data_IF_254865065232
#
_entry.id   IF_254865065232
#
_cell.length_a   1.000
_cell.length_b   1.000
_cell.length_c   1.000
_cell.angle_alpha   90.00
_cell.angle_beta   90.00
_cell.angle_gamma   90.00
#
_symmetry.space_group_name_H-M   'P 1'
#
loop_
_entity.id
_entity.type
_entity.pdbx_description
1 polymer ?
#
# COMPACT_ATOMS: atom_id res chain seq x y z
N UNK A 1 20.12 -13.08 -11.11
CA UNK A 1 20.35 -12.02 -10.44
C UNK A 1 20.11 -11.43 -9.14
N UNK A 2 18.80 -10.95 -9.05
CA UNK A 2 18.46 -11.45 -7.72
C UNK A 2 19.30 -12.04 -6.67
N UNK A 3 19.80 -13.38 -6.55
CA UNK A 3 20.58 -14.33 -5.69
C UNK A 3 22.07 -13.52 -5.69
N UNK A 4 22.16 -12.99 -6.79
CA UNK A 4 23.87 -12.57 -6.75
C UNK A 4 24.18 -11.32 -5.66
N UNK A 5 23.06 -10.52 -5.88
CA UNK A 5 23.30 -9.33 -5.32
C UNK A 5 22.53 -8.69 -3.94
N UNK A 6 21.67 -9.99 -3.60
CA UNK A 6 20.72 -9.86 -2.12
C UNK A 6 20.64 -11.15 -1.51
N UNK A 7 20.86 -11.33 -0.55
CA UNK A 7 20.70 -12.18 0.08
C UNK A 7 18.79 -12.83 0.39
N UNK A 8 18.83 -13.44 -0.05
CA UNK A 8 17.39 -14.33 -0.43
C UNK A 8 16.93 -14.13 0.86
N UNK A 9 17.36 -15.26 2.00
CA UNK A 9 16.58 -15.45 3.29
C UNK A 9 16.86 -14.10 3.88
N UNK A 10 17.53 -13.02 4.39
CA UNK A 10 17.54 -11.85 4.71
C UNK A 10 15.89 -11.05 4.03
N UNK A 11 16.19 -11.09 2.96
CA UNK A 11 15.26 -10.19 1.92
C UNK A 11 13.55 -10.68 2.15
N UNK A 12 13.59 -12.30 2.37
CA UNK A 12 11.86 -12.65 2.89
C UNK A 12 12.04 -12.27 4.63
N UNK A 13 12.76 -12.45 4.56
CA UNK A 13 12.67 -12.21 6.49
C UNK A 13 12.25 -10.52 6.75
N UNK A 14 12.90 -9.96 6.14
CA UNK A 14 12.61 -8.34 6.21
C UNK A 14 10.86 -8.36 5.80
N UNK A 15 10.93 -8.66 4.81
CA UNK A 15 9.31 -8.51 4.07
C UNK A 15 8.48 -9.34 4.64
N UNK A 16 8.78 -10.53 5.48
CA UNK A 16 7.32 -10.63 6.46
C UNK A 16 7.39 -9.82 7.27
N UNK A 17 8.76 -10.07 8.23
CA UNK A 17 8.48 -8.83 9.74
C UNK A 17 7.94 -7.12 9.29
N UNK A 18 7.95 -7.18 8.30
CA UNK A 18 6.89 -5.64 7.69
C UNK A 18 5.33 -5.77 7.65
N UNK A 19 5.18 -7.33 6.65
CA UNK A 19 3.95 -7.53 7.02
C UNK A 19 2.86 -8.08 8.12
N UNK A 20 3.87 -8.24 8.99
CA UNK A 20 2.96 -9.22 9.75
C UNK A 20 3.09 -8.16 11.30
N UNK A 21 3.95 -7.22 11.30
CA UNK A 21 3.94 -5.77 11.78
C UNK A 21 3.23 -4.71 11.61
N UNK A 22 2.59 -5.04 10.11
CA UNK A 22 2.83 -3.77 9.53
C UNK A 22 3.49 -2.53 9.58
N UNK A 23 4.43 -2.70 9.64
CA UNK A 23 5.37 -1.27 9.01
C UNK A 23 5.05 -0.78 7.72
N UNK A 24 4.14 -0.28 7.65
CA UNK A 24 3.52 0.09 6.33
C UNK A 24 4.47 1.48 5.55
N UNK A 25 5.26 1.93 6.43
CA UNK A 25 6.00 3.08 5.54
C UNK A 25 7.38 2.58 4.63
N UNK A 26 7.47 1.10 4.42
CA UNK A 26 9.03 0.64 4.58
C UNK A 26 8.97 0.65 2.55
N UNK A 27 7.90 1.42 1.73
CA UNK A 27 8.09 1.41 0.55
C UNK A 27 9.43 1.84 -0.24
N UNK A 28 10.06 3.17 0.80
CA UNK A 28 10.74 4.05 0.77
C UNK A 28 11.45 4.57 2.02
N UNK A 29 11.35 4.18 2.95
CA UNK A 29 11.87 4.73 4.39
C UNK A 29 12.07 3.01 5.39
N UNK A 30 12.18 3.43 6.44
CA UNK A 30 12.17 2.51 7.71
C UNK A 30 12.81 1.28 7.69
N UNK A 31 14.18 1.09 6.69
CA UNK A 31 15.07 0.21 6.46
C UNK A 31 16.69 0.79 5.97
N UNK A 32 17.46 0.34 6.71
CA UNK A 32 19.15 0.30 5.41
C UNK A 32 19.14 -0.62 4.61
N UNK A 33 20.29 0.02 4.36
CA UNK A 33 20.41 -1.38 3.22
C UNK A 33 22.30 -1.15 3.71
N UNK A 34 22.60 -2.19 3.88
CA UNK A 34 23.81 -3.19 4.49
C UNK A 34 24.95 -3.78 3.59
N UNK A 35 25.82 -3.48 2.60
CA UNK A 35 26.83 -4.96 2.43
C UNK A 35 27.87 -4.40 3.11
N UNK A 36 28.18 -5.89 3.39
CA UNK A 36 29.66 -6.06 3.86
C UNK A 36 30.83 -5.76 2.51
N UNK A 37 31.63 -5.34 3.72
CA UNK A 37 33.05 -4.76 2.32
C UNK A 37 33.89 -6.04 1.84
N UNK A 38 33.59 -7.46 2.04
CA UNK A 38 34.00 -8.47 1.46
C UNK A 38 32.95 -9.56 1.01
N UNK A 39 31.67 -8.76 0.67
CA UNK A 39 30.56 -9.70 0.28
C UNK A 39 30.10 -8.45 -0.84
N UNK A 40 29.34 -8.96 -2.68
CA UNK A 40 28.56 -8.20 -3.28
C UNK A 40 27.00 -8.41 -2.82
N UNK A 41 26.50 -9.02 -2.04
CA UNK A 41 25.51 -8.78 -1.67
C UNK A 41 25.13 -7.85 -0.75
N UNK A 42 23.51 -7.59 -0.60
CA UNK A 42 22.75 -6.02 0.08
C UNK A 42 22.05 -7.03 0.96
N UNK A 43 21.80 -6.31 2.40
CA UNK A 43 20.71 -6.80 2.98
C UNK A 43 19.98 -5.72 3.61
N UNK A 44 19.04 -5.99 3.95
CA UNK A 44 17.98 -4.67 4.32
C UNK A 44 17.72 -4.86 5.89
N UNK A 45 17.83 -4.20 6.45
CA UNK A 45 18.10 -4.02 7.90
C UNK A 45 16.76 -3.54 8.86
N UNK A 46 15.82 -3.84 9.24
CA UNK A 46 14.37 -3.03 10.18
C UNK A 46 14.79 -2.02 10.42
N UNK A 47 13.93 -0.78 10.53
CA UNK A 47 14.20 0.54 11.23
C UNK A 47 12.62 0.88 11.76
N UNK A 48 12.86 1.53 12.54
CA UNK A 48 11.42 2.86 12.55
C UNK A 48 10.08 1.89 12.63
N UNK A 49 10.16 1.09 13.92
CA UNK A 49 8.75 0.41 13.66
C UNK A 49 7.53 0.88 14.95
N UNK A 50 8.25 2.12 16.03
CA UNK A 50 7.35 2.89 16.60
C UNK A 50 5.63 2.96 16.04
N UNK A 51 5.26 3.12 14.57
CA UNK A 51 4.29 3.38 14.23
C UNK A 51 3.52 1.85 13.81
N UNK A 52 4.23 1.16 14.30
CA UNK A 52 3.70 -0.47 13.50
C UNK A 52 2.30 -1.16 14.52
N UNK A 53 1.65 -2.43 14.18
CA UNK A 53 0.81 -2.64 15.06
C UNK A 53 -0.28 -2.34 15.18
N UNK A 54 -0.50 -1.06 14.08
CA UNK A 54 -1.80 -0.64 14.28
C UNK A 54 -3.47 -1.57 14.59
N UNK A 55 -4.05 -1.09 15.50
CA UNK A 55 -5.22 -1.89 15.81
C UNK A 55 -6.40 -1.44 14.45
N UNK A 56 -7.36 -2.86 14.72
CA UNK A 56 -7.98 -2.65 13.18
C UNK A 56 -8.97 -1.96 13.27
N UNK A 57 -9.39 -0.94 13.78
CA UNK A 57 -10.63 -0.20 13.88
C UNK A 57 -9.53 1.26 13.15
N UNK A 58 -8.06 1.31 13.65
CA UNK A 58 -7.57 2.32 13.27
C UNK A 58 -7.26 2.10 11.93
N UNK A 59 -6.33 0.74 11.43
CA UNK A 59 -6.48 0.34 10.23
C UNK A 59 -7.46 0.62 9.41
N UNK A 60 -8.90 -0.15 9.43
CA UNK A 60 -9.91 0.38 8.52
C UNK A 60 -10.33 1.71 8.62
N UNK A 61 -10.03 2.55 9.04
CA UNK A 61 -10.04 4.29 8.60
C UNK A 61 -9.22 4.94 8.40
N UNK A 62 -7.91 4.09 7.56
CA UNK A 62 -6.68 4.74 6.97
C UNK A 62 -7.30 4.58 5.60
N UNK A 63 -7.33 5.46 4.96
CA UNK A 63 -7.74 5.56 3.22
C UNK A 63 -6.57 4.86 2.33
N UNK A 64 -5.65 4.03 3.38
CA UNK A 64 -4.25 3.90 2.13
C UNK A 64 -4.55 2.27 2.66
N UNK A 65 -5.22 2.02 3.57
CA UNK A 65 -5.57 0.74 4.73
C UNK A 65 -5.10 -0.71 2.87
N UNK A 66 -5.82 -0.59 2.00
CA UNK A 66 -5.39 -1.16 0.53
C UNK A 66 -4.26 -1.21 -0.42
N UNK A 67 -3.95 -0.48 0.03
CA UNK A 67 -2.25 -0.73 0.06
C UNK A 67 -1.45 -1.63 0.71
N UNK A 68 -1.81 -1.60 1.84
CA UNK A 68 -0.69 -2.33 2.98
C UNK A 68 -0.54 -3.97 2.50
N UNK A 69 0.43 -4.35 3.50
CA UNK A 69 1.01 -5.26 3.50
C UNK A 69 1.40 -5.93 1.89
N UNK A 70 1.71 -6.74 1.22
CA UNK A 70 2.05 -7.24 0.07
C UNK A 70 1.78 -6.48 -1.40
N UNK A 71 0.93 -5.94 -1.42
CA UNK A 71 0.16 -4.56 -2.12
C UNK A 71 0.99 -3.45 -1.93
N UNK A 72 1.73 -3.01 -1.07
CA UNK A 72 2.69 -1.56 -0.75
C UNK A 72 4.14 -2.10 -1.54
N UNK A 73 4.28 -3.57 -1.95
CA UNK A 73 5.15 -3.63 -2.74
C UNK A 73 5.47 -3.56 -3.99
N UNK A 74 4.40 -3.70 -4.92
CA UNK A 74 4.10 -2.84 -6.30
C UNK A 74 4.36 -1.60 -6.18
N UNK A 75 4.37 -0.87 -5.15
CA UNK A 75 5.34 0.39 -5.39
C UNK A 75 6.88 0.87 -5.52
N UNK A 76 7.32 -0.37 -5.46
CA UNK A 76 8.87 -0.27 -5.67
C UNK A 76 9.29 -1.05 -6.87
N UNK A 77 10.54 -1.19 -7.77
CA UNK A 77 10.39 -2.03 -8.87
C UNK A 77 11.25 -2.86 -8.26
N UNK A 78 11.92 -3.36 -7.28
CA UNK A 78 12.56 -4.65 -6.86
C UNK A 78 11.97 -5.42 -6.52
N UNK A 79 10.84 -4.94 -5.35
CA UNK A 79 9.60 -5.83 -4.70
C UNK A 79 9.10 -6.23 -5.65
N UNK A 80 8.13 -5.50 -6.92
CA UNK A 80 7.33 -5.93 -8.06
C UNK A 80 7.96 -6.93 -8.55
N UNK A 81 9.06 -6.97 -9.11
CA UNK A 81 9.93 -7.81 -10.20
C UNK A 81 9.82 -9.25 -9.84
N UNK A 82 10.68 -9.18 -8.16
CA UNK A 82 11.02 -10.20 -7.36
C UNK A 82 9.44 -11.03 -7.43
N UNK A 83 8.46 -10.18 -6.73
CA UNK A 83 6.87 -11.10 -6.41
C UNK A 83 6.38 -11.05 -8.23
N UNK A 84 6.43 -10.47 -8.85
CA UNK A 84 6.06 -10.97 -9.90
C UNK A 84 5.82 -12.12 -10.33
N UNK A 85 6.62 -13.29 -9.82
CA UNK A 85 7.24 -14.55 -10.08
C UNK A 85 6.25 -15.24 -9.30
N UNK A 86 4.98 -16.00 -9.28
CA UNK A 86 4.41 -16.75 -8.40
C UNK A 86 5.21 -17.84 -7.13
N UNK A 87 5.88 -18.49 -7.51
CA UNK A 87 6.90 -19.30 -6.77
C UNK A 87 7.74 -18.18 -5.95
N UNK A 88 8.31 -17.04 -6.20
CA UNK A 88 8.47 -16.30 -4.79
C UNK A 88 8.09 -15.91 -4.11
N UNK A 89 6.03 -15.46 -4.25
CA UNK A 89 5.32 -14.91 -3.79
C UNK A 89 5.09 -16.77 -2.33
N UNK A 90 5.27 -17.85 -2.94
CA UNK A 90 5.55 -18.97 -2.41
C UNK A 90 6.51 -19.18 -1.23
N UNK A 91 7.68 -18.55 -1.67
CA UNK A 91 8.93 -18.12 -0.39
C UNK A 91 8.61 -17.62 1.17
N UNK A 92 7.57 -16.46 -0.02
CA UNK A 92 7.26 -15.39 1.22
C UNK A 92 6.16 -16.02 2.54
N UNK A 93 5.21 -16.93 1.47
CA UNK A 93 4.21 -17.42 2.44
C UNK A 93 4.67 -18.08 3.70
N UNK A 94 5.80 -19.33 2.98
CA UNK A 94 6.51 -19.86 3.94
C UNK A 94 7.26 -19.02 5.14
N UNK A 95 7.76 -18.19 4.27
CA UNK A 95 8.65 -17.35 5.25
C UNK A 95 7.78 -16.83 6.62
N UNK A 96 6.59 -15.92 6.08
CA UNK A 96 5.22 -15.59 7.25
C UNK A 96 5.00 -16.57 7.94
N UNK A 97 4.93 -17.84 7.54
CA UNK A 97 4.33 -18.88 8.05
C UNK A 97 5.01 -19.58 9.40
N UNK A 98 6.39 -19.36 9.04
CA UNK A 98 7.63 -19.48 9.98
C UNK A 98 7.71 -18.49 11.12
N UNK A 99 7.61 -17.14 10.61
CA UNK A 99 7.87 -16.24 11.41
C UNK A 99 6.53 -16.26 12.38
N UNK A 100 5.48 -16.09 11.88
CA UNK A 100 4.05 -16.28 12.86
C UNK A 100 4.17 -17.27 13.74
N UNK A 101 4.46 -18.48 13.26
CA UNK A 101 4.54 -19.64 14.05
C UNK A 101 5.84 -19.71 15.61
N UNK A 102 6.23 -18.64 15.22
CA UNK A 102 7.81 -18.38 15.81
C UNK A 102 7.01 -17.26 17.17
N UNK A 103 6.51 -16.39 16.36
CA UNK A 103 5.82 -15.65 17.38
C UNK A 103 4.70 -16.07 18.19
N UNK A 104 3.62 -16.93 17.64
CA UNK A 104 2.62 -17.21 18.51
C UNK A 104 3.17 -18.57 19.70
N UNK A 105 4.39 -18.91 19.18
CA UNK A 105 5.06 -20.33 20.12
C UNK A 105 5.69 -19.53 21.41
N UNK A 106 5.46 -18.07 21.38
CA UNK A 106 6.14 -17.84 22.45
C UNK A 106 5.52 -17.26 23.56
N UNK A 107 6.02 -17.47 24.93
CA UNK A 107 5.11 -16.81 26.33
C UNK A 107 4.60 -15.87 26.01
N UNK A 108 3.39 -15.42 25.55
CA UNK A 108 2.99 -13.96 25.92
C UNK A 108 2.31 -13.91 27.43
N UNK A 109 1.71 -14.48 27.45
CA UNK A 109 1.93 -14.34 29.18
C UNK A 109 2.59 -14.27 30.37
N UNK A 110 3.74 -14.34 30.13
CA UNK A 110 4.88 -13.80 30.61
C UNK A 110 5.48 -12.62 30.09
N UNK A 111 5.31 -12.62 28.63
CA UNK A 111 6.39 -11.42 27.86
C UNK A 111 5.64 -10.44 28.04
N UNK A 112 3.83 -10.15 27.50
CA UNK A 112 3.53 -9.10 28.12
C UNK A 112 3.25 -8.29 29.15
N UNK A 113 3.26 -8.57 30.31
CA UNK A 113 3.34 -8.52 32.17
C UNK A 113 4.42 -7.69 31.91
N UNK A 114 5.81 -8.40 31.67
CA UNK A 114 7.06 -8.21 31.16
C UNK A 114 7.62 -7.00 31.08
N UNK A 115 6.91 -6.63 29.61
CA UNK A 115 7.38 -5.04 29.15
C UNK A 115 5.69 -4.42 29.45
N UNK A 116 5.24 -4.34 30.14
CA UNK A 116 3.94 -3.36 30.71
C UNK A 116 4.19 -2.64 31.89
N UNK A 117 5.30 -3.93 32.66
CA UNK A 117 5.66 -3.63 33.94
C UNK A 117 7.19 -2.78 33.96
N UNK A 118 7.89 -3.14 32.90
CA UNK A 118 8.93 -2.01 32.49
C UNK A 118 8.41 -1.13 32.12
N UNK A 119 7.62 -0.55 31.37
CA UNK A 119 7.53 1.02 30.98
C UNK A 119 6.39 1.36 31.76
N UNK A 120 5.68 0.75 32.84
CA UNK A 120 5.10 1.14 33.38
C UNK A 120 5.93 1.57 34.92
N UNK A 121 7.07 1.52 34.72
CA UNK A 121 8.08 1.56 36.12
C UNK A 121 8.52 3.19 35.80
N UNK A 122 8.82 3.34 34.68
CA UNK A 122 9.52 4.30 34.35
C UNK A 122 8.09 5.38 33.96
N UNK A 123 6.63 4.58 33.20
CA UNK A 123 5.56 5.74 33.86
C UNK A 123 5.26 6.95 34.71
N UNK A 124 5.54 6.02 36.06
CA UNK A 124 4.75 6.64 37.19
C UNK A 124 6.31 7.90 37.09
N UNK A 125 6.03 9.30 37.12
CA UNK A 125 6.73 10.56 38.01
C UNK A 125 7.08 10.71 36.26
N UNK A 126 6.87 10.17 34.92
CA UNK A 126 7.45 11.04 33.76
C UNK A 126 6.87 12.34 33.82
N UNK A 127 7.42 12.77 32.90
CA UNK A 127 7.41 14.62 32.45
C UNK A 127 7.17 14.75 31.07
N UNK A 128 7.06 13.66 30.68
CA UNK A 128 7.24 13.72 28.84
C UNK A 128 5.82 14.40 28.53
N UNK A 129 5.89 15.08 27.76
CA UNK A 129 4.26 15.83 27.21
C UNK A 129 3.83 14.48 26.21
N UNK A 130 4.57 13.72 25.25
CA UNK A 130 3.75 12.81 24.71
C UNK A 130 3.06 12.34 25.44
N UNK A 131 3.30 11.43 26.23
CA UNK A 131 2.27 10.02 27.24
C UNK A 131 1.69 10.92 28.12
N UNK A 132 1.78 12.21 28.70
CA UNK A 132 0.89 12.66 29.83
C UNK A 132 -0.57 12.35 30.52
N UNK A 133 -1.42 11.96 28.83
CA UNK A 133 -2.34 12.21 28.86
C UNK A 133 -3.26 10.52 28.42
N UNK A 134 -1.77 9.75 28.21
CA UNK A 134 -2.43 8.45 28.36
C UNK A 134 -2.80 7.87 29.33
N UNK A 135 -3.96 7.11 29.97
CA UNK A 135 -4.29 6.25 31.09
C UNK A 135 -3.16 4.79 30.87
N UNK A 136 -2.54 4.79 32.31
CA UNK A 136 -1.89 3.00 32.04
C UNK A 136 -2.30 2.69 32.15
N UNK A 137 -4.00 1.61 31.69
CA UNK A 137 -4.80 0.96 31.20
C UNK A 137 -4.70 0.56 30.41
N UNK A 138 -4.66 2.19 29.18
CA UNK A 138 -4.48 2.09 28.07
C UNK A 138 -3.58 1.32 27.17
N UNK A 139 -2.06 1.86 28.10
CA UNK A 139 -0.93 1.22 27.82
C UNK A 139 -0.82 -0.37 27.69
N UNK A 140 -1.66 -1.06 29.24
CA UNK A 140 -1.63 -2.21 29.11
C UNK A 140 -2.71 -3.32 28.14
N UNK A 141 -3.54 -2.26 27.98
CA UNK A 141 -4.15 -2.94 26.73
C UNK A 141 -3.97 -2.82 25.38
N UNK A 142 -3.17 -1.84 25.13
CA UNK A 142 -2.66 -1.64 23.70
C UNK A 142 -1.37 -3.11 23.47
N UNK A 143 -0.62 -2.84 24.65
CA UNK A 143 0.66 -4.10 24.40
C UNK A 143 -0.08 -5.40 24.27
N UNK A 144 -1.53 -5.82 25.44
CA UNK A 144 -1.85 -7.17 25.38
C UNK A 144 -2.87 -7.56 24.26
N UNK A 145 -2.73 -6.64 23.22
CA UNK A 145 -3.66 -7.04 21.82
C UNK A 145 -2.65 -6.99 20.91
N UNK A 146 -1.31 -6.72 21.05
CA UNK A 146 -0.16 -7.15 19.85
C UNK A 146 -0.33 -8.76 19.05
N UNK A 147 -0.44 -9.54 19.97
CA UNK A 147 -0.58 -10.98 19.61
C UNK A 147 -1.80 -11.13 18.25
N UNK A 148 -2.96 -10.33 19.32
CA UNK A 148 -4.46 -10.30 18.43
C UNK A 148 -4.10 -9.54 16.72
N UNK A 149 -2.99 -8.46 16.98
CA UNK A 149 -2.91 -7.69 15.92
C UNK A 149 -2.26 -8.46 14.62
N UNK A 150 -1.04 -9.10 15.30
CA UNK A 150 -0.23 -9.78 14.38
C UNK A 150 -0.97 -10.88 13.86
N UNK A 151 -2.10 -11.60 14.51
CA UNK A 151 -2.52 -12.40 13.70
C UNK A 151 -3.80 -11.98 12.30
N UNK A 152 -4.01 -10.80 13.25
CA UNK A 152 -4.85 -9.74 12.26
C UNK A 152 -4.17 -9.91 10.89
N UNK A 153 -3.25 -8.95 11.07
CA UNK A 153 -1.96 -9.42 9.75
C UNK A 153 -1.61 -10.18 8.77
N UNK A 154 -1.26 -11.43 9.91
CA UNK A 154 -1.17 -12.64 8.91
C UNK A 154 -2.34 -12.93 8.68
N UNK A 155 -3.48 -12.58 8.92
CA UNK A 155 -5.24 -13.09 7.75
C UNK A 155 -4.78 -12.43 6.81
N UNK A 156 -4.74 -10.66 6.83
CA UNK A 156 -5.01 -9.94 6.22
C UNK A 156 -3.70 -9.91 5.05
N UNK A 157 -2.61 -10.50 5.12
CA UNK A 157 -1.74 -11.28 3.99
C UNK A 157 -2.13 -12.06 2.98
N UNK A 158 -2.69 -13.32 3.56
CA UNK A 158 -3.04 -13.72 2.42
C UNK A 158 -4.58 -13.39 1.84
N UNK A 159 -5.12 -12.58 2.72
CA UNK A 159 -6.55 -12.18 2.25
C UNK A 159 -6.34 -10.62 1.08
N UNK A 160 -5.27 -9.99 1.28
CA UNK A 160 -4.49 -9.66 0.15
C UNK A 160 -4.11 -10.17 -1.69
N UNK A 161 -3.77 -11.23 -1.49
CA UNK A 161 -2.70 -12.07 -2.54
C UNK A 161 -4.27 -12.56 -3.06
N UNK A 162 -5.57 -12.26 -2.96
CA UNK A 162 -6.46 -12.68 -3.71
C UNK A 162 -6.93 -11.12 -4.67
N UNK A 163 -6.83 -10.38 -4.03
CA UNK A 163 -6.61 -8.78 -4.86
C UNK A 163 -5.64 -8.51 -6.04
N UNK A 164 -5.88 -7.97 -7.18
CA UNK A 164 -4.96 -7.33 -8.11
C UNK A 164 -4.23 -6.30 -7.45
N UNK A 165 -2.86 -6.81 -7.97
CA UNK A 165 -2.25 -6.05 -7.37
C UNK A 165 -2.05 -4.62 -7.42
N UNK A 166 -1.89 -3.11 -6.52
CA UNK A 166 -1.90 -1.79 -7.49
C UNK A 166 -0.69 -1.33 -8.54
N UNK A 167 -1.05 -0.49 -9.20
CA UNK A 167 -1.01 0.10 -10.21
C UNK A 167 -0.56 1.71 -10.25
N UNK A 168 0.42 2.25 -11.57
CA UNK A 168 0.21 3.26 -12.03
C UNK A 168 -0.10 4.01 -13.10
N UNK A 169 -1.11 4.83 -12.79
CA UNK A 169 -1.73 5.72 -14.02
C UNK A 169 -0.31 6.69 -14.70
N UNK A 170 -0.42 5.95 -15.61
CA UNK A 170 0.59 7.35 -17.14
C UNK A 170 0.16 8.60 -16.98
N UNK A 171 0.44 9.84 -17.66
CA UNK A 171 -0.17 11.19 -17.61
C UNK A 171 -0.73 10.96 -19.51
N UNK A 172 -1.87 11.76 -19.51
CA UNK A 172 -3.23 11.50 -20.45
C UNK A 172 -1.95 12.74 -21.52
N UNK A 173 -2.33 12.38 -23.20
CA UNK A 173 -1.96 12.79 -24.15
C UNK A 173 -2.92 12.71 -24.91
N UNK A 174 -2.64 14.00 -25.89
CA UNK A 174 -3.96 14.39 -26.69
C UNK A 174 -3.41 14.55 -28.10
N UNK A 175 -3.91 13.87 -29.33
CA UNK A 175 -3.30 13.71 -30.43
C UNK A 175 -4.30 14.32 -31.39
N UNK A 176 -4.78 15.48 -32.05
CA UNK A 176 -5.72 16.36 -32.39
C UNK A 176 -6.86 16.05 -31.22
N UNK A 177 -7.77 15.37 -31.77
CA UNK A 177 -9.07 15.52 -31.40
C UNK A 177 -9.15 13.79 -30.22
N UNK A 178 -7.55 12.98 -30.61
CA UNK A 178 -7.82 11.93 -29.81
C UNK A 178 -7.58 11.82 -28.05
N UNK A 179 -7.70 11.77 -27.11
CA UNK A 179 -7.43 11.50 -25.62
C UNK A 179 -6.52 10.23 -25.66
N UNK A 180 -5.29 10.22 -25.35
CA UNK A 180 -4.46 9.31 -25.28
C UNK A 180 -4.21 9.02 -23.41
N UNK A 181 -4.87 7.90 -22.97
CA UNK A 181 -4.96 7.45 -21.82
C UNK A 181 -4.10 6.01 -21.66
N UNK A 182 -3.02 5.89 -20.74
CA UNK A 182 -2.59 4.59 -20.47
C UNK A 182 -1.98 4.38 -18.85
N UNK A 183 -1.69 3.56 -18.10
CA UNK A 183 -1.11 3.07 -17.10
C UNK A 183 -0.49 1.49 -17.31
N UNK A 184 0.25 1.53 -16.44
CA UNK A 184 1.13 0.03 -15.47
C UNK A 184 0.67 -1.02 -15.97
N UNK A 185 0.49 -1.97 -16.06
CA UNK A 185 -0.09 -3.35 -15.87
C UNK A 185 0.02 -3.69 -14.55
N UNK A 186 -0.93 -4.07 -13.68
CA UNK A 186 -1.44 -4.56 -12.49
C UNK A 186 -1.08 -6.16 -12.53
N UNK A 187 -1.06 -6.62 -11.40
CA UNK A 187 -0.47 -8.55 -11.55
C UNK A 187 -1.07 -8.90 -10.52
N UNK A 188 -1.59 -9.90 -11.07
CA UNK A 188 -2.73 -11.35 -10.20
C UNK A 188 -1.61 -12.29 -9.38
N UNK A 189 -1.46 -12.39 -8.76
CA UNK A 189 -0.77 -13.52 -7.89
C UNK A 189 -1.17 -14.82 -8.11
N UNK A 190 -2.70 -15.33 -8.36
CA UNK A 190 -3.10 -16.27 -8.35
C UNK A 190 -2.83 -16.42 -10.35
N UNK A 191 -2.80 -15.73 -11.47
CA UNK A 191 -2.56 -15.67 -12.41
C UNK A 191 -3.93 -15.67 -13.02
N UNK A 192 -4.99 -15.16 -12.39
CA UNK A 192 -6.17 -14.89 -12.83
C UNK A 192 -6.20 -13.78 -13.92
N UNK A 193 -7.37 -13.85 -15.05
CA UNK A 193 -7.58 -13.07 -16.08
C UNK A 193 -8.06 -11.70 -15.49
N UNK A 194 -6.92 -11.16 -16.27
CA UNK A 194 -7.49 -9.18 -15.44
C UNK A 194 -8.19 -8.53 -16.48
N UNK A 195 -9.62 -7.56 -16.29
CA UNK A 195 -9.50 -6.35 -16.88
C UNK A 195 -9.76 -5.05 -16.41
N UNK A 196 -9.72 -3.78 -16.73
CA UNK A 196 -9.66 -2.87 -16.26
C UNK A 196 -11.00 -1.58 -16.78
N UNK A 197 -11.66 -1.13 -15.70
CA UNK A 197 -12.65 -0.39 -15.56
C UNK A 197 -12.29 1.30 -16.04
N UNK A 198 -11.87 1.88 -16.95
CA UNK A 198 -11.56 2.96 -17.18
C UNK A 198 -12.62 4.33 -17.38
N UNK A 199 -12.64 4.74 -16.34
CA UNK A 199 -13.68 6.26 -16.66
C UNK A 199 -13.42 7.59 -16.66
N UNK A 200 -13.40 8.28 -17.15
CA UNK A 200 -13.73 10.05 -16.97
C UNK A 200 -15.14 10.66 -16.70
N UNK A 201 -14.60 11.51 -15.48
CA UNK A 201 -15.49 12.16 -14.57
C UNK A 201 -15.36 13.49 -14.37
N UNK A 202 -16.34 14.46 -14.17
CA UNK A 202 -16.38 15.61 -13.70
C UNK A 202 -15.91 16.03 -12.06
N UNK A 203 -16.51 15.63 -11.53
CA UNK A 203 -16.77 15.46 -9.57
C UNK A 203 -15.96 13.90 -9.39
N UNK A 204 -15.00 14.18 -8.82
CA UNK A 204 -14.22 13.00 -7.91
C UNK A 204 -15.28 12.66 -6.25
N UNK A 205 -15.97 13.43 -5.80
CA UNK A 205 -17.11 13.09 -4.76
C UNK A 205 -17.89 12.49 -5.08
N UNK A 206 -18.80 12.76 -6.33
CA UNK A 206 -19.95 12.54 -6.84
C UNK A 206 -19.44 11.57 -8.12
N UNK A 207 -18.17 10.59 -8.16
CA UNK A 207 -17.55 9.75 -9.38
C UNK A 207 -18.48 8.91 -10.06
N UNK A 208 -19.61 8.29 -9.80
CA UNK A 208 -20.98 7.83 -10.38
C UNK A 208 -22.09 8.64 -11.26
N UNK A 209 -21.77 9.80 -10.22
CA UNK A 209 -23.13 10.71 -10.95
C UNK A 209 -22.38 11.87 -12.19
N UNK A 210 -21.01 11.61 -12.43
CA UNK A 210 -20.06 12.91 -13.13
C UNK A 210 -19.36 12.34 -14.46
N UNK A 211 -19.66 10.52 -14.36
CA UNK A 211 -19.04 10.07 -15.46
C UNK A 211 -19.51 10.59 -16.99
N UNK A 212 -18.74 10.77 -17.63
CA UNK A 212 -18.80 11.51 -19.40
C UNK A 212 -18.01 10.59 -20.33
N UNK A 213 -17.38 9.36 -19.45
CA UNK A 213 -16.67 8.28 -20.90
C UNK A 213 -16.33 7.08 -19.42
N UNK A 214 -16.58 5.96 -20.04
CA UNK A 214 -16.12 4.56 -19.28
C UNK A 214 -16.21 3.40 -20.54
N UNK A 215 -15.60 3.08 -20.35
CA UNK A 215 -15.09 1.73 -21.21
C UNK A 215 -14.66 0.35 -20.05
N UNK A 216 -14.67 -0.74 -20.14
CA UNK A 216 -14.06 -1.69 -20.16
C UNK A 216 -13.12 -2.15 -21.22
N UNK A 217 -11.90 -2.40 -20.79
CA UNK A 217 -10.85 -3.19 -21.53
C UNK A 217 -9.93 -4.44 -20.68
N UNK A 218 -9.39 -5.21 -21.57
CA UNK A 218 -8.19 -5.81 -21.16
C UNK A 218 -6.78 -5.34 -21.39
N UNK A 219 -6.66 -4.10 -22.46
CA UNK A 219 -5.33 -3.45 -22.34
C UNK A 219 -5.13 -2.33 -21.38
N UNK A 220 -4.07 -2.18 -21.36
CA UNK A 220 -3.29 -0.86 -20.32
C UNK A 220 -3.76 0.34 -21.16
N UNK A 221 -4.23 0.31 -22.14
CA UNK A 221 -3.86 2.14 -23.14
C UNK A 221 -6.16 2.07 -23.60
N UNK A 222 -5.96 2.88 -23.49
CA UNK A 222 -7.35 3.28 -24.24
C UNK A 222 -7.35 5.05 -24.89
N UNK A 223 -7.65 4.97 -25.76
CA UNK A 223 -7.42 6.36 -26.85
C UNK A 223 -9.11 6.14 -27.00
N UNK A 224 -10.06 8.40 -26.31
CA UNK A 224 -11.52 8.37 -26.33
C UNK A 224 -11.39 9.62 -27.78
N UNK A 225 -11.84 8.77 -28.75
CA UNK A 225 -12.46 10.02 -30.07
C UNK A 225 -13.91 11.15 -29.52
N UNK A 226 -13.74 11.51 -28.23
CA UNK A 226 -14.60 12.76 -27.86
C UNK A 226 -13.97 13.90 -27.57
N UNK A 227 -14.68 14.85 -28.10
CA UNK A 227 -14.57 16.39 -27.65
C UNK A 227 -14.95 16.57 -26.66
N UNK A 228 -14.38 17.03 -25.38
CA UNK A 228 -14.55 17.55 -23.65
C UNK A 228 -15.00 18.47 -23.64
N UNK A 229 -15.75 19.15 -23.63
CA UNK A 229 -15.65 20.98 -23.11
C UNK A 229 -14.33 21.13 -21.79
N UNK A 230 -14.19 22.93 -22.08
CA UNK A 230 -13.38 23.40 -21.29
C UNK A 230 -13.66 22.85 -19.87
N UNK A 231 -12.95 22.65 -18.52
CA UNK A 231 -13.16 22.13 -17.71
C UNK A 231 -12.35 21.26 -17.11
N UNK A 232 -12.28 21.01 -15.79
CA UNK A 232 -11.45 20.20 -14.86
C UNK A 232 -12.64 19.03 -14.93
N UNK A 233 -11.41 17.59 -15.37
CA UNK A 233 -11.58 16.38 -15.52
C UNK A 233 -10.60 15.38 -14.54
N UNK A 234 -11.55 14.52 -14.27
CA UNK A 234 -10.59 13.15 -13.46
C UNK A 234 -10.75 11.99 -13.97
N UNK A 235 -9.53 11.25 -14.57
CA UNK A 235 -9.79 9.44 -14.59
C UNK A 235 -9.57 8.86 -13.73
N UNK A 236 -9.51 7.71 -14.30
CA UNK A 236 -9.05 6.47 -13.24
C UNK A 236 -8.82 5.19 -14.10
N UNK A 237 -8.45 3.87 -13.38
CA UNK A 237 -8.62 2.99 -14.01
C UNK A 237 -8.86 1.86 -13.06
N UNK A 238 -9.86 0.93 -12.66
CA UNK A 238 -9.94 -0.11 -11.51
C UNK A 238 -9.75 -1.27 -12.43
N UNK A 239 -8.86 -2.05 -11.73
CA UNK A 239 -8.62 -3.53 -12.36
C UNK A 239 -9.68 -4.37 -11.35
N UNK A 240 -9.68 -5.45 -12.00
CA UNK A 240 -11.02 -6.23 -11.71
C UNK A 240 -10.38 -7.90 -12.24
N UNK A 241 -9.68 -8.95 -11.11
CA UNK A 241 -10.22 -10.43 -11.86
C UNK A 241 -10.99 -11.22 -12.08
N UNK A 242 -10.83 -12.19 -12.50
CA UNK A 242 -11.95 -12.98 -12.54
C UNK A 242 -12.86 -13.76 -11.89
N UNK A 243 -12.40 -13.40 -10.11
CA UNK A 243 -13.22 -13.60 -9.04
C UNK A 243 -14.15 -12.26 -8.68
N UNK A 244 -13.80 -10.98 -9.39
CA UNK A 244 -14.71 -9.83 -9.08
C UNK A 244 -13.92 -9.32 -7.60
N UNK A 245 -12.38 -9.80 -7.45
CA UNK A 245 -11.59 -8.80 -6.85
C UNK A 245 -11.08 -7.55 -7.59
N UNK A 246 -10.84 -6.58 -6.58
CA UNK A 246 -10.35 -5.38 -7.67
C UNK A 246 -9.67 -4.35 -6.68
N UNK A 247 -8.82 -3.60 -7.57
CA UNK A 247 -8.13 -2.40 -6.82
C UNK A 247 -7.56 -1.30 -8.16
N UNK A 248 -7.34 -0.34 -7.10
CA UNK A 248 -6.92 0.81 -7.65
C UNK A 248 -5.76 1.12 -8.23
N UNK A 249 -5.30 1.98 -8.60
CA UNK A 249 -3.99 2.61 -8.63
C UNK A 249 -3.23 3.59 -7.51
N UNK A 250 -2.14 3.66 -7.58
CA UNK A 250 -1.62 4.10 -6.16
C UNK A 250 -1.87 5.71 -6.04
N UNK A 251 -2.09 6.19 -7.60
CA UNK A 251 -2.26 7.81 -7.87
C UNK A 251 -3.43 8.45 -6.80
N UNK A 252 -2.74 9.97 -6.48
CA UNK A 252 -3.34 9.94 -5.80
C UNK A 252 -3.39 11.65 -5.99
N UNK A 253 -4.65 12.74 -5.77
CA UNK A 253 -5.22 13.69 -5.97
C UNK A 253 -4.93 14.68 -4.69
N UNK A 254 -4.29 15.45 -4.38
CA UNK A 254 -4.38 16.40 -3.36
C UNK A 254 -5.46 17.27 -3.18
N UNK A 255 -6.24 17.24 -2.14
CA UNK A 255 -7.04 18.08 -2.32
C UNK A 255 -7.40 18.97 -1.29
N UNK A 256 -7.08 20.58 -1.34
CA UNK A 256 -7.20 21.48 -0.50
C UNK A 256 -8.40 21.77 -0.07
N UNK A 257 -8.72 21.61 1.77
CA UNK A 257 -9.87 22.08 2.35
C UNK A 257 -9.64 23.53 2.86
N UNK A 258 -10.75 24.35 2.85
CA UNK A 258 -10.99 26.15 3.23
C UNK A 258 -10.16 26.09 4.30
N UNK A 259 -10.11 25.64 5.24
CA UNK A 259 -9.47 25.62 6.25
C UNK A 259 -7.78 25.86 6.34
N UNK A 260 -6.97 25.33 4.80
CA UNK A 260 -5.87 24.97 4.97
C UNK A 260 -5.20 23.75 5.18
N UNK A 261 -5.66 22.50 5.84
CA UNK A 261 -5.45 21.57 5.65
C UNK A 261 -5.89 21.01 4.35
N UNK A 262 -5.47 19.44 4.48
CA UNK A 262 -5.61 19.02 2.77
C UNK A 262 -5.68 17.29 3.09
N UNK A 263 -6.23 16.65 2.04
CA UNK A 263 -6.28 15.39 2.42
C UNK A 263 -6.19 14.47 0.37
N UNK A 264 -5.88 12.95 0.31
CA UNK A 264 -5.25 12.54 -0.73
C UNK A 264 -6.92 11.58 -1.72
N UNK A 265 -6.90 12.14 -2.52
CA UNK A 265 -8.45 11.12 -2.99
C UNK A 265 -7.28 10.24 -3.88
N UNK A 266 -7.17 8.59 -3.27
CA UNK A 266 -6.45 7.52 -3.92
C UNK A 266 -7.38 7.12 -5.38
N UNK A 267 -6.52 6.66 -6.75
CA UNK A 267 -6.73 5.83 -7.23
C UNK A 267 -7.63 6.71 -8.98
N UNK A 268 -6.99 7.75 -8.70
CA UNK A 268 -6.68 8.55 -10.05
C UNK A 268 -6.30 9.55 -10.47
N UNK A 269 -6.41 10.79 -11.45
CA UNK A 269 -5.20 12.16 -11.87
C UNK A 269 -6.12 13.03 -11.94
N UNK A 270 -6.10 14.43 -11.80
CA UNK A 270 -6.88 15.31 -12.43
C UNK A 270 -6.30 15.62 -14.18
N UNK A 271 -6.97 15.95 -14.82
CA UNK A 271 -6.57 16.61 -15.96
C UNK A 271 -7.72 18.16 -16.43
N UNK A 272 -7.28 18.98 -17.17
CA UNK A 272 -8.34 19.98 -17.53
C UNK A 272 -8.03 20.04 -19.18
N UNK A 273 -9.19 20.58 -19.48
CA UNK A 273 -9.56 21.16 -20.67
C UNK A 273 -9.47 22.35 -20.70
N UNK A 274 -8.74 23.35 -21.81
CA UNK A 274 -8.74 24.85 -21.93
C UNK A 274 -8.50 24.64 -23.81
N UNK A 275 -9.52 25.93 -24.03
CA UNK A 275 -9.46 26.14 -25.19
C UNK A 275 -9.62 24.20 -26.06
N UNK A 276 -10.35 23.39 -25.73
CA UNK A 276 -10.42 22.02 -26.34
C UNK A 276 -8.97 21.42 -26.73
N UNK A 277 -7.74 21.96 -25.96
CA UNK A 277 -6.72 21.59 -25.69
C UNK A 277 -6.25 20.80 -24.34
N UNK A 278 -5.67 19.55 -24.20
CA UNK A 278 -5.05 19.25 -22.36
C UNK A 278 -4.35 19.65 -22.49
N UNK A 279 -4.23 19.91 -20.79
CA UNK A 279 -3.33 20.56 -19.86
C UNK A 279 -3.64 19.77 -18.43
N UNK A 280 -2.30 19.19 -18.36
CA UNK A 280 -2.07 18.19 -17.19
C UNK A 280 -1.51 18.79 -16.37
N UNK A 281 -1.50 19.02 -15.20
CA UNK A 281 -0.58 20.32 -14.19
C UNK A 281 0.31 18.95 -13.92
N UNK A 282 1.85 19.27 -14.51
CA UNK A 282 3.00 18.62 -13.86
C UNK A 282 3.03 18.57 -12.35
N UNK A 283 2.40 17.50 -11.25
CA UNK A 283 3.17 17.83 -9.87
C UNK A 283 4.61 17.71 -9.48
#
# INVERSE_FOLDING_TARGET
>A
MFQKYFDLDNYLTWCAMNILFNNYDTMSRNFLLYSPSYSEKWYLLPWDFDSCLLGEERFNSRSLSEYFGIALYWGTPLHKRFFSNPDHVLLLNHRIDEIYQHLMSEDWETLVPGYTNAILSGYKGSLDEMIKDTEPEDIVSEIADYQNRITFYYNLYYTAQERPMPFFLGTPKQDGNEFQFNWSPSADLQVDRMSYEFSIFTDYNQRQMSVVFQQETSLTKISVEQTLPDGQYYWSAIVRDAKGNWQRSYDRYRIENPDGTHYYQFGLKPFQIVQGLLVTKTD
#
